data_IF_216199182030
#
_entry.id   IF_216199182030
#
_cell.length_a   1.000
_cell.length_b   1.000
_cell.length_c   1.000
_cell.angle_alpha   90.00
_cell.angle_beta   90.00
_cell.angle_gamma   90.00
#
_symmetry.space_group_name_H-M   'P 1'
#
loop_
_entity.id
_entity.type
_entity.pdbx_description
1 polymer ?
#
# COMPACT_ATOMS: atom_id res chain seq x y z
N UNK A 1 -10.02 23.27 11.14
CA UNK A 1 -9.24 22.05 10.40
C UNK A 1 -8.17 22.10 9.34
N UNK A 2 -6.97 21.70 9.45
CA UNK A 2 -6.25 21.56 9.07
C UNK A 2 -6.00 21.55 7.63
N UNK A 3 -5.51 22.66 6.93
CA UNK A 3 -5.23 22.55 5.47
C UNK A 3 -4.88 21.48 4.89
N UNK A 4 -3.70 21.17 5.78
CA UNK A 4 -2.57 19.76 5.03
C UNK A 4 -3.58 18.54 5.03
N UNK A 5 -4.49 18.40 5.87
CA UNK A 5 -5.41 16.96 5.66
C UNK A 5 -6.13 16.82 4.36
N UNK A 6 -6.54 18.32 3.76
CA UNK A 6 -6.99 18.17 2.96
C UNK A 6 -6.34 17.93 0.96
N UNK A 7 -4.56 18.35 1.45
CA UNK A 7 -3.90 18.13 0.30
C UNK A 7 -3.36 16.91 -0.01
N UNK A 8 -3.15 16.09 1.53
CA UNK A 8 -2.72 14.94 1.42
C UNK A 8 -4.12 14.25 0.62
N UNK A 9 -5.16 13.96 1.06
CA UNK A 9 -6.58 13.62 0.47
C UNK A 9 -6.80 13.73 -1.10
N UNK A 10 -6.22 14.64 -1.46
CA UNK A 10 -6.34 15.55 -2.62
C UNK A 10 -5.05 14.06 -3.41
N UNK A 11 -3.96 14.58 -2.73
CA UNK A 11 -3.16 13.45 -3.79
C UNK A 11 -3.16 12.23 -3.85
N UNK A 12 -3.71 11.46 -3.08
CA UNK A 12 -4.06 9.93 -2.92
C UNK A 12 -5.38 10.13 -4.27
N UNK A 13 -6.27 10.67 -4.01
CA UNK A 13 -7.61 10.81 -5.15
C UNK A 13 -7.25 11.15 -6.33
N UNK A 14 -5.77 11.48 -6.86
CA UNK A 14 -5.04 11.94 -8.05
C UNK A 14 -4.70 11.10 -8.46
N UNK A 15 -3.64 10.55 -7.31
CA UNK A 15 -3.08 8.69 -7.83
C UNK A 15 -4.15 7.66 -8.14
N UNK A 16 -5.17 7.64 -7.20
CA UNK A 16 -6.15 6.56 -7.61
C UNK A 16 -6.99 6.74 -9.35
N UNK A 17 -7.26 7.96 -9.26
CA UNK A 17 -7.78 8.08 -10.68
C UNK A 17 -6.80 8.28 -12.10
N UNK A 18 -5.43 8.48 -11.54
CA UNK A 18 -4.65 8.20 -12.81
C UNK A 18 -4.22 6.85 -12.95
N UNK A 19 -5.28 6.35 -14.22
CA UNK A 19 -5.07 5.05 -14.61
C UNK A 19 -3.21 4.39 -15.23
N UNK A 20 -2.46 5.18 -14.77
CA UNK A 20 -1.09 5.13 -15.49
C UNK A 20 -0.05 4.89 -13.98
N UNK A 21 -0.21 3.54 -13.60
CA UNK A 21 0.49 3.24 -12.41
C UNK A 21 2.09 2.90 -13.26
N UNK A 22 2.14 3.34 -13.75
CA UNK A 22 3.54 3.03 -14.66
C UNK A 22 4.78 3.73 -13.40
N UNK A 23 4.91 4.36 -13.05
CA UNK A 23 5.96 5.20 -11.74
C UNK A 23 6.09 4.27 -11.01
N UNK A 24 4.52 4.12 -10.49
CA UNK A 24 4.69 2.90 -9.54
C UNK A 24 4.93 1.60 -9.56
N UNK A 25 4.60 0.87 -10.66
CA UNK A 25 5.46 0.13 -11.54
C UNK A 25 6.13 -0.12 -11.54
N UNK A 26 6.96 0.85 -12.15
CA UNK A 26 8.72 0.79 -11.63
C UNK A 26 9.37 1.27 -11.01
N UNK A 27 8.91 1.85 -9.77
CA UNK A 27 9.68 1.36 -8.42
C UNK A 27 9.47 0.19 -7.68
N UNK A 28 8.65 -0.34 -8.19
CA UNK A 28 8.24 -1.65 -7.88
C UNK A 28 8.85 -2.96 -8.47
N UNK A 29 9.37 -2.89 -9.38
CA UNK A 29 10.11 -3.40 -10.55
C UNK A 29 11.87 -3.26 -10.38
N UNK A 30 11.80 -2.15 -9.29
CA UNK A 30 13.15 -1.88 -8.86
C UNK A 30 13.76 -2.38 -7.71
N UNK A 31 13.13 -2.82 -7.63
CA UNK A 31 12.87 -4.03 -5.81
C UNK A 31 14.00 -5.16 -5.69
N UNK A 32 14.13 -5.25 -4.61
CA UNK A 32 15.40 -6.84 -4.58
C UNK A 32 14.66 -7.39 -4.16
N UNK A 33 13.59 -7.27 -3.18
CA UNK A 33 12.52 -8.41 -2.34
C UNK A 33 12.37 -9.96 -3.26
N UNK A 34 12.92 -10.41 -2.87
CA UNK A 34 12.44 -11.85 -3.30
C UNK A 34 10.75 -11.93 -3.39
N UNK A 35 10.97 -13.00 -4.63
CA UNK A 35 8.99 -12.87 -4.96
C UNK A 35 8.37 -13.82 -3.73
N UNK A 36 9.52 -14.51 -3.25
CA UNK A 36 8.58 -15.19 -1.90
C UNK A 36 8.42 -14.27 -0.58
N UNK A 37 9.07 -13.31 -0.24
CA UNK A 37 8.74 -12.83 0.43
C UNK A 37 7.82 -11.60 0.28
N UNK A 38 7.79 -11.12 -0.73
CA UNK A 38 6.15 -10.34 -1.22
C UNK A 38 5.14 -10.81 -1.35
N UNK A 39 5.00 -12.65 -1.68
CA UNK A 39 4.04 -13.67 -1.26
C UNK A 39 3.57 -13.46 0.33
N UNK A 40 4.63 -13.52 1.25
CA UNK A 40 4.72 -13.56 2.59
C UNK A 40 4.23 -12.55 3.18
N UNK A 41 4.70 -11.48 2.62
CA UNK A 41 4.38 -10.18 3.22
C UNK A 41 2.65 -9.62 2.83
N UNK A 42 2.21 -10.34 1.81
CA UNK A 42 0.93 -9.40 1.39
C UNK A 42 -0.18 -10.93 2.30
N UNK A 43 0.26 -11.53 2.34
CA UNK A 43 -0.47 -12.39 3.88
C UNK A 43 -0.42 -12.63 4.83
N UNK A 44 0.38 -11.93 5.11
CA UNK A 44 0.37 -11.13 6.73
C UNK A 44 0.05 -9.97 6.64
N UNK A 45 0.19 -9.03 5.86
CA UNK A 45 -0.89 -7.83 5.53
C UNK A 45 -2.44 -8.16 5.68
N UNK A 46 -3.04 -9.36 4.78
CA UNK A 46 -4.53 -9.79 4.62
C UNK A 46 -5.30 -10.29 6.11
N UNK A 47 -3.94 -10.71 6.90
CA UNK A 47 -4.81 -11.71 7.99
C UNK A 47 -4.49 -10.35 8.95
N UNK A 48 -3.73 -9.47 9.14
CA UNK A 48 -3.51 -8.32 10.12
C UNK A 48 -4.56 -7.65 9.65
N UNK A 49 -5.05 -7.29 8.75
CA UNK A 49 -5.81 -6.45 7.86
C UNK A 49 -7.29 -6.59 8.47
N UNK A 50 -7.53 -7.63 8.39
CA UNK A 50 -9.08 -8.41 8.61
C UNK A 50 -8.99 -8.86 10.78
N UNK A 51 -8.38 -8.25 11.51
CA UNK A 51 -8.20 -7.85 13.29
C UNK A 51 -9.12 -6.77 13.13
N UNK A 52 -9.68 -6.70 14.20
CA UNK A 52 -9.80 -5.74 15.28
C UNK A 52 -8.86 -5.18 16.47
N UNK A 53 -7.47 -5.53 16.27
CA UNK A 53 -6.48 -5.03 16.53
C UNK A 53 -5.10 -4.18 16.14
N UNK A 54 -6.14 -3.06 16.03
CA UNK A 54 -4.89 -1.84 15.32
C UNK A 54 -3.80 -1.45 15.72
N UNK A 55 -3.58 -2.25 16.99
CA UNK A 55 -2.33 -1.98 17.46
C UNK A 55 -1.02 -2.67 17.44
N UNK A 56 -1.72 -3.95 16.90
CA UNK A 56 -1.18 -5.31 16.28
C UNK A 56 -0.71 -4.82 15.29
N UNK A 57 -1.58 -4.61 14.05
CA UNK A 57 -1.35 -4.27 12.68
C UNK A 57 -0.41 -3.29 13.11
N UNK A 58 -0.56 -2.11 13.55
CA UNK A 58 0.75 -0.70 13.96
C UNK A 58 1.67 -1.28 13.80
N UNK A 59 2.17 -1.85 15.12
CA UNK A 59 3.46 -2.59 15.54
C UNK A 59 3.78 -3.16 14.19
N UNK A 60 3.45 -4.00 13.27
CA UNK A 60 3.91 -4.76 12.65
C UNK A 60 4.13 -4.45 11.13
N UNK A 61 3.54 -3.11 10.57
CA UNK A 61 3.73 -2.31 9.59
C UNK A 61 5.34 -1.57 10.18
N UNK A 62 5.09 -0.77 11.22
CA UNK A 62 6.28 -0.01 11.42
C UNK A 62 7.53 -0.59 11.36
N UNK A 63 7.44 -1.96 11.57
CA UNK A 63 8.54 -3.08 11.40
C UNK A 63 9.00 -3.48 10.48
N UNK A 64 8.15 -2.98 9.53
CA UNK A 64 8.47 -3.39 7.87
C UNK A 64 9.93 -2.49 7.47
N UNK A 65 10.62 -2.73 6.28
CA UNK A 65 11.65 -1.59 5.85
C UNK A 65 10.64 -1.31 4.72
N UNK A 66 11.49 -0.03 4.28
CA UNK A 66 11.15 0.91 2.94
C UNK A 66 10.41 0.13 2.00
N UNK A 67 11.42 -0.64 1.54
CA UNK A 67 10.70 -1.28 0.36
C UNK A 67 9.58 -2.15 0.51
N UNK A 68 9.31 -3.05 1.65
CA UNK A 68 8.07 -3.62 1.77
C UNK A 68 6.93 -2.52 1.96
N UNK A 69 7.22 -1.40 2.72
CA UNK A 69 6.40 -0.58 3.07
C UNK A 69 5.70 0.08 1.59
N UNK A 70 6.69 -0.21 0.57
CA UNK A 70 6.74 0.25 -0.46
C UNK A 70 5.85 -1.04 -1.41
N UNK A 71 5.85 -1.70 -1.42
CA UNK A 71 5.05 -3.14 -2.19
C UNK A 71 3.41 -2.90 -1.35
N UNK A 72 3.84 -2.79 0.19
CA UNK A 72 2.19 -2.83 0.56
C UNK A 72 1.20 -1.53 -0.07
N UNK A 73 1.81 -0.49 0.12
CA UNK A 73 1.48 0.77 -0.71
C UNK A 73 0.55 0.37 -2.13
N UNK A 74 1.46 -0.18 -2.94
CA UNK A 74 1.32 -0.55 -4.31
C UNK A 74 -0.37 -1.60 -4.14
N UNK A 75 0.37 -2.05 -3.58
CA UNK A 75 -0.65 -3.54 -3.44
C UNK A 75 -2.13 -2.41 -3.25
N UNK A 76 -2.18 -1.74 -2.22
CA UNK A 76 -3.67 -1.00 -1.34
C UNK A 76 -4.01 0.02 -2.73
N UNK A 77 -2.94 0.47 -3.40
CA UNK A 77 -3.47 1.36 -4.36
C UNK A 77 -3.95 0.36 -5.65
N UNK A 78 -3.58 -0.27 -6.10
CA UNK A 78 -4.11 -1.45 -7.47
C UNK A 78 -4.96 -2.26 -6.84
N UNK A 79 -5.51 -2.98 -5.49
CA UNK A 79 -6.86 -3.34 -4.88
C UNK A 79 -8.00 -2.33 -4.77
N UNK A 80 -7.62 -1.27 -4.33
CA UNK A 80 -8.31 -0.01 -4.61
C UNK A 80 -8.99 0.63 -5.76
N UNK A 81 -8.03 -0.06 -6.76
CA UNK A 81 -8.75 0.32 -8.43
C UNK A 81 -9.55 -0.65 -8.66
N UNK A 82 -8.93 -1.99 -8.40
CA UNK A 82 -9.75 -2.80 -8.92
C UNK A 82 -10.97 -2.66 -8.08
N UNK A 83 -11.52 -2.29 -6.93
CA UNK A 83 -12.55 -2.58 -6.07
C UNK A 83 -13.53 -1.26 -6.68
N UNK A 84 -12.96 -0.12 -6.90
CA UNK A 84 -13.69 0.85 -7.51
C UNK A 84 -14.24 0.29 -8.71
N UNK A 85 -13.52 -0.30 -10.23
CA UNK A 85 -13.85 -0.92 -11.10
C UNK A 85 -15.04 -1.80 -11.14
N UNK A 86 -15.32 -1.95 -10.27
CA UNK A 86 -16.58 -3.07 -10.14
C UNK A 86 -18.06 -2.56 -9.85
#
# INVERSE_FOLDING_TARGET
MTEEAQQLDNGVIAELQNKDHSSLAQQLNGLTCDHSDIVELLAQYLVLSEQDDDQKFDDWYDGLCEDQQLVLKGFEIIRAHYENTN
#
